data_IF_979488344106
#
_entry.id   IF_979488344106
#
_cell.length_a   1.000
_cell.length_b   1.000
_cell.length_c   1.000
_cell.angle_alpha   90.00
_cell.angle_beta   90.00
_cell.angle_gamma   90.00
#
_symmetry.space_group_name_H-M   'P 1'
#
loop_
_entity.id
_entity.type
_entity.pdbx_description
1 polymer ?
#
# COMPACT_ATOMS: atom_id res chain seq x y z
N UNK A 1 -13.17 4.65 30.01
CA UNK A 1 -12.26 4.81 29.25
C UNK A 1 -12.65 5.50 27.73
N UNK A 2 -12.95 6.98 27.70
CA UNK A 2 -13.45 7.68 26.67
C UNK A 2 -14.99 6.84 25.89
N UNK A 3 -15.71 6.48 26.11
CA UNK A 3 -16.39 6.15 24.97
C UNK A 3 -17.53 7.40 24.50
N UNK A 4 -16.69 7.73 22.91
CA UNK A 4 -17.67 8.15 22.61
C UNK A 4 -18.49 7.80 21.45
N UNK A 5 -19.98 7.88 22.32
CA UNK A 5 -21.10 7.58 21.47
C UNK A 5 -21.36 8.74 20.35
N UNK A 6 -22.79 8.08 19.77
CA UNK A 6 -23.31 8.93 19.34
C UNK A 6 -23.83 10.38 20.20
N UNK A 7 -24.71 9.48 21.50
CA UNK A 7 -24.76 10.46 22.16
C UNK A 7 -24.12 11.62 22.98
N UNK A 8 -22.97 11.11 23.40
CA UNK A 8 -21.68 11.95 23.65
C UNK A 8 -21.52 13.07 22.25
N UNK A 9 -21.63 12.86 21.02
CA UNK A 9 -21.31 13.89 20.09
C UNK A 9 -22.78 15.14 20.40
N UNK A 10 -23.87 14.55 19.79
CA UNK A 10 -25.14 15.45 20.48
C UNK A 10 -24.96 16.12 21.18
N UNK A 11 -24.84 15.46 22.67
CA UNK A 11 -24.67 16.00 24.17
C UNK A 11 -23.70 17.58 23.74
N UNK A 12 -22.32 17.36 22.75
CA UNK A 12 -21.16 18.38 23.16
C UNK A 12 -21.78 19.52 21.66
N UNK A 13 -22.67 18.93 20.22
CA UNK A 13 -23.00 19.44 19.95
C UNK A 13 -24.05 20.62 20.26
N UNK A 14 -25.57 20.30 21.26
CA UNK A 14 -25.98 21.03 21.86
C UNK A 14 -25.39 21.97 22.82
N UNK A 15 -24.28 21.44 23.77
CA UNK A 15 -23.67 22.66 24.72
C UNK A 15 -22.79 23.53 23.65
N UNK A 16 -22.22 23.07 22.30
CA UNK A 16 -21.80 24.12 21.53
C UNK A 16 -22.67 25.38 20.82
N UNK A 17 -24.04 25.21 20.66
CA UNK A 17 -25.11 25.68 20.37
C UNK A 17 -25.15 26.48 21.16
N UNK A 18 -25.43 26.23 22.30
CA UNK A 18 -26.05 27.24 23.79
C UNK A 18 -25.07 28.34 24.09
N UNK A 19 -23.65 27.72 24.27
CA UNK A 19 -22.29 28.37 24.57
C UNK A 19 -22.09 29.53 23.43
N UNK A 20 -22.14 28.82 22.07
CA UNK A 20 -21.56 30.12 20.76
C UNK A 20 -22.21 30.41 19.96
N UNK A 21 -23.64 29.48 19.84
CA UNK A 21 -24.96 30.20 19.50
C UNK A 21 -25.25 29.31 18.48
N UNK A 22 -26.13 29.44 17.85
CA UNK A 22 -26.26 27.96 16.32
C UNK A 22 -25.78 29.11 15.33
N UNK A 23 -26.17 29.97 15.01
CA UNK A 23 -25.41 30.71 13.84
C UNK A 23 -23.67 31.10 14.00
N UNK A 24 -23.03 30.78 14.68
CA UNK A 24 -21.71 30.81 15.25
C UNK A 24 -20.70 29.68 15.28
N UNK A 25 -21.49 28.59 15.47
CA UNK A 25 -20.67 27.41 15.56
C UNK A 25 -20.52 26.89 13.72
N UNK A 26 -21.42 26.94 12.64
CA UNK A 26 -20.89 26.62 11.57
C UNK A 26 -20.24 27.55 10.94
N UNK A 27 -20.18 28.84 11.34
CA UNK A 27 -19.02 30.01 11.06
C UNK A 27 -17.81 29.35 11.82
N UNK A 28 -17.64 28.89 12.51
CA UNK A 28 -16.34 28.79 13.42
C UNK A 28 -15.82 27.21 12.83
N UNK A 29 -17.07 26.00 12.23
CA UNK A 29 -16.35 24.72 11.51
C UNK A 29 -15.79 25.13 10.29
N UNK A 30 -16.64 26.00 9.64
CA UNK A 30 -16.20 26.73 8.37
C UNK A 30 -14.17 27.57 8.37
N UNK A 31 -14.49 28.28 9.51
CA UNK A 31 -13.22 29.16 9.05
C UNK A 31 -11.65 28.24 9.68
N UNK A 32 -11.79 27.31 10.83
CA UNK A 32 -10.84 26.20 11.22
C UNK A 32 -10.81 24.70 9.83
N UNK A 33 -12.22 24.65 9.16
CA UNK A 33 -12.03 23.97 8.14
C UNK A 33 -11.38 24.36 6.75
N UNK A 34 -11.51 25.84 6.48
CA UNK A 34 -10.65 26.32 6.27
C UNK A 34 -9.44 26.33 6.14
N UNK A 35 -8.85 26.71 7.12
CA UNK A 35 -7.56 26.86 7.63
C UNK A 35 -6.61 25.45 8.06
N UNK A 36 -7.36 24.45 8.39
CA UNK A 36 -6.85 22.90 8.14
C UNK A 36 -6.98 22.52 6.26
N UNK A 37 -7.59 22.79 5.80
CA UNK A 37 -7.86 22.64 4.59
C UNK A 37 -6.62 22.91 3.67
N UNK A 38 -6.21 24.66 3.85
CA UNK A 38 -4.92 25.24 3.31
C UNK A 38 -3.70 24.63 3.93
N UNK A 39 -4.21 24.16 5.31
CA UNK A 39 -2.52 23.73 5.78
C UNK A 39 -2.22 22.13 4.84
N UNK A 40 -3.19 21.60 4.78
CA UNK A 40 -3.54 20.62 4.34
C UNK A 40 -3.09 20.37 2.70
N UNK A 41 -3.56 21.57 2.07
CA UNK A 41 -2.76 21.71 0.95
C UNK A 41 -1.74 22.21 0.82
N UNK A 42 -0.90 22.68 1.74
CA UNK A 42 0.08 23.50 1.91
C UNK A 42 1.23 22.05 1.62
N UNK A 43 0.51 21.11 2.89
CA UNK A 43 1.29 19.72 3.17
C UNK A 43 1.53 18.84 2.01
N UNK A 44 0.17 18.83 1.16
CA UNK A 44 0.12 18.02 -0.28
C UNK A 44 1.24 18.45 -1.14
N UNK A 45 1.05 19.81 -1.17
CA UNK A 45 1.67 20.61 -2.18
C UNK A 45 3.35 20.02 -2.29
N UNK A 46 3.74 20.29 -0.99
CA UNK A 46 5.08 20.32 -0.49
C UNK A 46 5.79 18.38 -0.63
N UNK A 47 4.70 17.66 -0.48
CA UNK A 47 4.38 15.73 -0.82
C UNK A 47 4.45 15.78 -2.21
N UNK A 48 4.62 16.50 -3.31
CA UNK A 48 3.93 16.65 -5.05
C UNK A 48 5.58 16.81 -5.38
N UNK A 49 6.09 18.09 -5.00
CA UNK A 49 7.20 18.40 -5.23
C UNK A 49 8.31 17.72 -4.66
N UNK A 50 8.05 17.48 -3.34
CA UNK A 50 9.15 16.26 -2.82
C UNK A 50 8.91 14.68 -3.27
N UNK A 51 7.82 14.14 -3.64
CA UNK A 51 7.68 13.39 -5.02
C UNK A 51 8.19 13.51 -6.10
N UNK A 52 8.17 14.65 -6.26
CA UNK A 52 9.25 14.83 -7.93
C UNK A 52 10.82 14.68 -7.97
N UNK A 53 11.20 15.22 -7.01
CA UNK A 53 12.50 15.32 -6.66
C UNK A 53 13.18 13.86 -5.94
N UNK A 54 12.70 13.56 -4.83
CA UNK A 54 12.91 12.46 -4.06
C UNK A 54 12.12 11.19 -4.88
N UNK A 55 11.51 10.77 -5.69
CA UNK A 55 10.46 9.61 -6.30
C UNK A 55 11.29 8.41 -6.27
N UNK A 56 12.99 8.16 -6.38
CA UNK A 56 13.19 6.80 -6.96
C UNK A 56 14.28 6.35 -5.65
N UNK A 57 14.56 7.16 -4.62
CA UNK A 57 15.85 6.32 -4.04
C UNK A 57 15.10 6.11 -2.71
N UNK A 58 14.35 7.25 -1.91
CA UNK A 58 14.19 6.59 -0.44
C UNK A 58 13.09 6.15 -0.68
N UNK A 59 11.61 6.14 -1.24
CA UNK A 59 10.46 5.01 -1.49
C UNK A 59 11.05 3.45 -1.97
N UNK A 60 11.81 3.49 -2.70
CA UNK A 60 12.44 2.12 -3.40
C UNK A 60 13.19 1.71 -1.79
N UNK A 61 13.76 1.89 -0.74
CA UNK A 61 14.46 1.76 0.26
C UNK A 61 13.69 1.19 1.06
N UNK A 62 12.52 2.03 1.32
CA UNK A 62 11.42 1.95 2.24
C UNK A 62 11.00 0.51 1.93
N UNK A 63 10.42 0.65 0.48
CA UNK A 63 9.67 -0.57 -0.04
C UNK A 63 10.57 -2.30 -0.05
N UNK A 64 11.87 -1.73 -0.59
CA UNK A 64 12.86 -3.02 -0.10
C UNK A 64 12.78 -3.80 0.63
N UNK A 65 13.02 -3.00 1.88
CA UNK A 65 12.83 -3.78 3.09
C UNK A 65 11.66 -4.01 3.67
N UNK A 66 10.70 -3.22 3.49
CA UNK A 66 9.19 -3.93 3.73
C UNK A 66 8.88 -4.87 3.00
N UNK A 67 9.53 -5.22 1.77
CA UNK A 67 9.48 -6.11 0.91
C UNK A 67 10.49 -7.62 0.98
N UNK A 68 11.60 -7.37 2.22
CA UNK A 68 12.32 -8.45 2.13
C UNK A 68 11.87 -8.60 3.79
N UNK A 69 11.40 -8.19 4.40
CA UNK A 69 10.52 -8.59 5.80
C UNK A 69 9.39 -9.29 5.60
N UNK A 70 8.17 -8.59 4.67
CA UNK A 70 7.15 -9.80 4.09
C UNK A 70 7.41 -10.87 3.15
N UNK A 71 8.52 -11.16 2.53
CA UNK A 71 9.25 -12.10 2.44
C UNK A 71 9.80 -13.52 3.07
N UNK A 72 10.56 -12.95 4.12
CA UNK A 72 10.70 -13.69 4.90
C UNK A 72 9.81 -14.46 5.66
N UNK A 73 8.39 -13.24 6.35
CA UNK A 73 7.05 -14.01 7.09
C UNK A 73 6.56 -14.70 6.32
N UNK A 74 6.34 -14.66 4.71
CA UNK A 74 5.69 -15.38 3.98
C UNK A 74 6.41 -16.76 3.63
N UNK A 75 7.69 -16.78 3.65
CA UNK A 75 8.36 -17.99 4.05
C UNK A 75 8.68 -19.25 5.32
N UNK A 76 8.52 -18.24 5.87
CA UNK A 76 8.52 -19.15 7.38
C UNK A 76 6.82 -19.39 7.82
N UNK A 77 6.33 -18.37 7.06
CA UNK A 77 4.56 -19.05 6.87
C UNK A 77 4.21 -20.77 6.00
N UNK A 78 5.27 -20.45 4.83
CA UNK A 78 5.19 -21.32 3.86
C UNK A 78 5.82 -22.81 4.79
N UNK A 79 6.81 -23.08 5.35
CA UNK A 79 7.51 -24.61 6.18
C UNK A 79 6.93 -25.06 7.07
N UNK A 80 5.50 -24.21 7.54
CA UNK A 80 4.90 -25.28 8.60
C UNK A 80 4.19 -26.04 7.83
N UNK A 81 3.41 -25.74 6.32
CA UNK A 81 2.51 -26.59 5.92
C UNK A 81 3.33 -27.94 5.40
N UNK A 82 4.59 -27.91 5.11
CA UNK A 82 5.26 -29.43 4.54
C UNK A 82 5.80 -30.76 5.28
N UNK A 83 5.82 -30.00 6.73
CA UNK A 83 6.27 -31.17 7.59
C UNK A 83 5.29 -32.39 8.07
N UNK A 84 4.32 -32.18 7.54
CA UNK A 84 2.86 -33.77 8.03
C UNK A 84 2.50 -34.59 7.08
N UNK A 85 3.30 -34.98 5.94
CA UNK A 85 3.17 -35.76 5.06
C UNK A 85 4.55 -37.03 4.83
N UNK A 86 4.52 -38.05 5.86
CA UNK A 86 5.40 -38.81 5.92
C UNK A 86 5.35 -39.68 4.79
N UNK A 87 6.25 -40.77 4.09
CA UNK A 87 6.83 -41.00 2.43
C UNK A 87 6.15 -42.82 3.06
N UNK A 88 5.06 -42.60 1.60
CA UNK A 88 4.81 -44.22 1.31
C UNK A 88 4.79 -44.15 0.21
N UNK A 89 5.81 -44.78 -0.57
CA UNK A 89 5.82 -45.87 -1.71
C UNK A 89 5.04 -46.09 -2.79
N UNK A 90 6.01 -46.00 -3.78
CA UNK A 90 5.61 -47.25 -5.51
C UNK A 90 4.33 -46.38 -5.98
N UNK A 91 5.76 -45.75 -7.62
CA UNK A 91 5.26 -46.61 -9.01
C UNK A 91 6.30 -46.10 -9.78
N UNK A 92 6.85 -46.98 -10.31
CA UNK A 92 7.69 -47.03 -11.77
C UNK A 92 7.09 -46.60 -12.84
N UNK A 93 7.91 -45.94 -13.42
CA UNK A 93 7.39 -46.19 -14.89
C UNK A 93 7.63 -44.71 -16.10
N UNK A 94 8.74 -44.74 -16.34
CA UNK A 94 8.86 -44.64 -18.15
C UNK A 94 8.31 -43.17 -18.65
N UNK A 95 9.35 -42.32 -19.25
CA UNK A 95 10.11 -42.12 -20.61
C UNK A 95 9.48 -40.92 -21.26
N UNK A 96 10.24 -39.98 -22.20
CA UNK A 96 10.24 -39.71 -23.29
C UNK A 96 9.66 -38.46 -22.70
N UNK A 97 9.83 -37.05 -23.73
CA UNK A 97 11.44 -37.00 -25.18
C UNK A 97 11.09 -35.34 -25.11
N UNK A 98 11.90 -34.36 -25.22
CA UNK A 98 12.00 -33.63 -26.50
C UNK A 98 10.61 -32.96 -26.80
N UNK A 99 10.44 -31.75 -26.56
CA UNK A 99 11.17 -30.19 -27.79
C UNK A 99 11.23 -29.33 -26.85
N UNK A 100 12.00 -28.15 -26.71
CA UNK A 100 11.67 -27.05 -27.31
C UNK A 100 13.42 -26.08 -26.62
N UNK A 101 14.18 -26.73 -27.22
CA UNK A 101 15.90 -26.10 -27.26
C UNK A 101 16.11 -25.68 -28.34
N UNK A 102 15.38 -25.39 -29.40
CA UNK A 102 16.23 -24.86 -31.06
C UNK A 102 15.67 -24.14 -31.31
N UNK A 103 14.71 -23.13 -31.19
CA UNK A 103 14.63 -22.05 -31.95
C UNK A 103 15.59 -20.74 -31.85
N UNK A 104 16.56 -20.76 -31.57
CA UNK A 104 17.75 -19.99 -32.02
C UNK A 104 17.28 -19.36 -33.56
N UNK A 105 18.08 -18.54 -34.09
CA UNK A 105 17.83 -18.24 -34.99
C UNK A 105 17.06 -17.48 -36.19
N UNK A 106 15.81 -16.68 -35.94
CA UNK A 106 15.38 -15.77 -36.87
C UNK A 106 14.93 -14.74 -35.69
N UNK A 107 15.50 -13.52 -35.52
CA UNK A 107 15.35 -12.54 -36.69
C UNK A 107 16.19 -11.28 -36.61
N UNK A 108 17.28 -11.55 -36.15
CA UNK A 108 18.51 -10.74 -36.58
C UNK A 108 18.60 -10.30 -38.15
N UNK A 109 17.79 -9.60 -38.64
CA UNK A 109 17.53 -8.74 -39.70
C UNK A 109 16.15 -7.53 -39.73
N UNK A 110 16.95 -6.26 -39.01
CA UNK A 110 16.72 -4.79 -39.78
C UNK A 110 17.61 -4.02 -39.43
N UNK A 111 18.73 -3.68 -40.81
CA UNK A 111 19.53 -2.20 -40.75
C UNK A 111 18.18 -0.67 -41.47
N UNK A 112 18.60 0.05 -40.47
CA UNK A 112 18.51 1.25 -41.22
C UNK A 112 18.99 2.02 -40.36
N UNK A 113 20.09 2.94 -40.12
CA UNK A 113 20.56 3.45 -41.22
C UNK A 113 20.05 4.83 -41.97
N UNK A 114 19.90 6.48 -40.79
CA UNK A 114 20.18 7.60 -41.30
C UNK A 114 20.57 8.38 -40.40
#
# INVERSE_FOLDING_TARGET
MFDIGFTEILLIAVVALVVLGPEKLPMAVRTLGLWIGKAKRTISGIQTEISEELRLDELKRTASIAKEQLNSELEEMRTPFTADSEPSAVSSTEQTSDVESAVIAATATDLEKK
#
